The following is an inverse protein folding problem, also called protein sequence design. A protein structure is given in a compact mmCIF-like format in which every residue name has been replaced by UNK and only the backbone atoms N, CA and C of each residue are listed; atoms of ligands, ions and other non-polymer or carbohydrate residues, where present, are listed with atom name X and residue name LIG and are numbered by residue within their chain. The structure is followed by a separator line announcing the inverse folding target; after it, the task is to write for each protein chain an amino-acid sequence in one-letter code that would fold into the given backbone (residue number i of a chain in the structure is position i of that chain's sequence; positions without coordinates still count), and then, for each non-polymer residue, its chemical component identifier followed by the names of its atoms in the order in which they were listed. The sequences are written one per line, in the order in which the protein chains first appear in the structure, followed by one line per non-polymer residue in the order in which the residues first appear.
data_IF_614442695708
#
_entry.id   IF_614442695708
#
_cell.length_a   1.000
_cell.length_b   1.000
_cell.length_c   1.000
_cell.angle_alpha   90.00
_cell.angle_beta   90.00
_cell.angle_gamma   90.00
#
_symmetry.space_group_name_H-M   'P 1'
#
loop_
_entity.id
_entity.type
_entity.pdbx_description
1 polymer ?
#
# COMPACT_ATOMS: atom_id res chain seq x y z
N UNK A 1 -6.96 14.65 52.67
CA UNK A 1 -5.57 13.73 52.02
C UNK A 1 -6.48 13.31 50.53
N UNK A 2 -5.90 13.54 49.67
CA UNK A 2 -5.84 13.42 48.38
C UNK A 2 -6.33 14.48 47.53
N UNK A 3 -5.04 15.65 47.44
CA UNK A 3 -4.79 16.13 46.47
C UNK A 3 -4.44 15.76 45.11
N UNK A 4 -5.25 16.88 43.74
CA UNK A 4 -4.13 16.59 42.62
C UNK A 4 -4.25 15.58 41.36
N UNK A 5 -4.97 15.57 41.24
CA UNK A 5 -5.52 14.82 39.76
C UNK A 5 -4.60 15.62 38.49
N UNK A 6 -3.27 15.57 38.31
CA UNK A 6 -2.64 16.67 37.40
C UNK A 6 -2.78 15.95 35.90
N UNK A 7 -3.93 16.44 35.05
CA UNK A 7 -4.36 15.93 33.86
C UNK A 7 -3.18 16.40 32.82
N UNK A 8 -2.51 15.60 32.61
CA UNK A 8 -1.03 15.82 31.97
C UNK A 8 -1.65 16.16 30.18
N UNK A 9 -1.71 17.27 30.12
CA UNK A 9 -2.46 17.85 28.52
C UNK A 9 -0.89 17.29 27.84
N UNK A 10 -1.23 16.14 26.95
CA UNK A 10 -0.03 15.62 25.94
C UNK A 10 -1.00 16.45 24.94
N UNK A 11 -0.41 17.93 24.60
CA UNK A 11 -0.39 18.33 22.97
C UNK A 11 0.16 17.59 21.81
N UNK A 12 -0.94 16.80 21.32
CA UNK A 12 -0.25 16.33 19.89
C UNK A 12 -0.60 17.22 19.09
N UNK A 13 0.69 17.86 18.49
CA UNK A 13 0.71 18.39 17.75
C UNK A 13 0.84 17.09 16.30
N UNK A 14 -0.13 17.45 15.45
CA UNK A 14 -0.46 16.96 14.70
C UNK A 14 0.39 17.58 13.06
N UNK A 15 1.18 16.87 12.44
CA UNK A 15 2.10 17.46 11.70
C UNK A 15 1.05 17.26 10.53
N UNK A 16 -0.01 18.47 10.12
CA UNK A 16 -0.41 18.30 8.90
C UNK A 16 0.27 18.02 7.49
N UNK A 17 0.39 17.04 7.22
CA UNK A 17 1.11 16.39 5.82
C UNK A 17 -0.19 16.36 5.09
N UNK A 18 -0.43 17.45 4.52
CA UNK A 18 -0.58 17.79 2.97
C UNK A 18 -0.21 17.39 2.09
N UNK A 19 -1.18 16.27 1.71
CA UNK A 19 -0.40 15.43 0.90
C UNK A 19 -1.18 15.88 -0.40
N UNK A 20 -0.52 16.28 -1.16
CA UNK A 20 -0.49 16.54 -2.88
C UNK A 20 -1.08 15.42 -3.47
N UNK A 21 -1.51 15.42 -4.46
CA UNK A 21 -1.84 14.18 -5.97
C UNK A 21 -0.11 13.14 -6.02
N UNK A 22 0.70 13.26 -4.83
CA UNK A 22 1.75 12.60 -5.64
C UNK A 22 2.21 11.24 -4.63
N UNK A 23 1.95 10.40 -5.59
CA UNK A 23 1.97 9.01 -5.22
C UNK A 23 2.46 8.32 -3.68
N UNK A 24 2.01 7.51 -3.31
CA UNK A 24 2.74 7.11 -2.28
C UNK A 24 3.14 6.10 -2.14
N UNK A 25 4.56 6.21 -3.31
CA UNK A 25 5.72 5.02 -3.25
C UNK A 25 5.33 4.76 -4.75
N UNK A 26 6.56 4.12 -5.00
CA UNK A 26 6.95 3.17 -6.72
C UNK A 26 5.84 2.47 -7.18
N UNK A 27 5.34 1.72 -6.66
CA UNK A 27 3.97 0.61 -6.68
C UNK A 27 3.26 1.40 -7.10
N UNK A 28 2.80 2.39 -6.90
CA UNK A 28 1.29 3.02 -6.95
C UNK A 28 1.13 3.95 -8.78
N UNK A 29 2.77 4.28 -8.60
CA UNK A 29 3.26 4.69 -9.85
C UNK A 29 3.22 4.19 -11.00
N UNK A 30 3.46 2.43 -10.84
CA UNK A 30 3.32 1.38 -11.80
C UNK A 30 1.69 0.74 -11.91
N UNK A 31 0.85 1.10 -10.27
CA UNK A 31 -0.40 0.74 -10.94
C UNK A 31 -0.74 1.19 -11.64
N UNK A 32 -1.03 2.47 -11.92
CA UNK A 32 -1.66 3.49 -12.54
C UNK A 32 -1.24 3.99 -13.71
N UNK A 33 -0.03 3.70 -14.16
CA UNK A 33 0.51 3.27 -15.40
C UNK A 33 -0.10 2.10 -16.19
N UNK A 34 -0.08 1.09 -15.74
CA UNK A 34 -0.45 -0.39 -15.88
C UNK A 34 -2.27 0.30 -16.00
N UNK A 35 -2.92 0.70 -15.16
CA UNK A 35 -4.39 0.72 -15.11
C UNK A 35 -4.50 1.87 -16.31
N UNK A 36 -3.77 2.90 -16.68
CA UNK A 36 -4.35 4.21 -17.33
C UNK A 36 -3.92 3.48 -18.90
N UNK A 37 -3.06 2.14 -19.06
CA UNK A 37 -2.91 1.99 -20.43
C UNK A 37 -4.01 0.96 -20.51
N UNK A 38 -5.35 1.08 -20.47
CA UNK A 38 -6.94 0.53 -20.40
C UNK A 38 -7.14 -0.01 -22.06
N UNK A 39 -6.25 -1.42 -22.00
CA UNK A 39 -7.01 -2.20 -23.00
C UNK A 39 -5.98 -3.41 -22.89
N UNK A 40 -6.26 -4.58 -23.06
CA UNK A 40 -5.75 -5.95 -23.49
C UNK A 40 -4.71 -6.10 -22.23
N UNK A 41 -4.57 -6.50 -20.71
CA UNK A 41 -3.16 -7.15 -20.05
C UNK A 41 -2.60 -8.02 -20.82
N UNK A 42 -3.41 -8.67 -22.02
CA UNK A 42 -2.08 -9.56 -22.56
C UNK A 42 -1.81 -8.96 -23.48
N UNK A 43 -2.08 -7.56 -24.30
CA UNK A 43 -1.03 -7.05 -24.92
C UNK A 43 -0.44 -6.02 -25.12
N UNK A 44 0.18 -5.59 -23.99
CA UNK A 44 0.70 -4.56 -23.37
C UNK A 44 1.86 -4.80 -23.75
N UNK A 45 2.91 -4.07 -24.56
CA UNK A 45 4.12 -4.15 -24.62
C UNK A 45 4.82 -3.77 -22.72
N UNK A 46 4.74 -4.17 -22.14
CA UNK A 46 5.99 -4.18 -21.03
C UNK A 46 7.06 -3.58 -21.10
N UNK A 47 7.57 -3.45 -22.71
CA UNK A 47 8.39 -1.94 -22.77
C UNK A 47 8.28 -0.57 -22.66
N UNK A 48 6.80 -0.36 -22.89
CA UNK A 48 6.23 1.30 -22.86
C UNK A 48 5.76 1.37 -21.36
N UNK A 49 5.82 0.22 -20.13
CA UNK A 49 5.13 0.66 -18.79
C UNK A 49 6.49 1.17 -18.79
N UNK A 50 7.65 0.33 -18.35
CA UNK A 50 8.90 0.66 -17.97
C UNK A 50 9.63 2.23 -18.45
N UNK A 51 9.06 2.59 -19.62
CA UNK A 51 9.82 3.55 -20.35
C UNK A 51 8.65 4.61 -19.62
N UNK A 52 7.41 4.59 -19.31
CA UNK A 52 6.62 5.36 -18.93
C UNK A 52 6.80 5.91 -17.32
N UNK A 53 7.56 5.04 -17.00
CA UNK A 53 7.98 4.29 -15.20
C UNK A 53 9.07 5.70 -15.32
N UNK A 54 9.91 5.29 -15.74
CA UNK A 54 11.14 6.16 -16.05
C UNK A 54 11.29 7.44 -16.08
N UNK A 55 10.01 8.11 -17.06
CA UNK A 55 9.68 9.37 -17.25
C UNK A 55 9.06 9.57 -15.96
N UNK A 56 8.59 8.52 -15.40
CA UNK A 56 7.37 9.48 -14.31
C UNK A 56 8.73 9.96 -12.89
N UNK A 57 9.24 8.94 -12.57
CA UNK A 57 10.51 8.92 -11.92
C UNK A 57 11.13 10.03 -12.00
N UNK A 58 11.91 10.39 -12.93
CA UNK A 58 12.46 11.35 -13.52
C UNK A 58 11.49 12.95 -13.03
N UNK A 59 10.32 12.85 -13.11
CA UNK A 59 9.78 13.97 -13.04
C UNK A 59 9.40 14.17 -11.66
N UNK A 60 9.26 13.39 -10.81
CA UNK A 60 8.80 13.23 -9.32
C UNK A 60 9.99 13.52 -8.54
N UNK A 61 11.39 12.61 -9.13
CA UNK A 61 12.66 13.04 -8.26
C UNK A 61 13.52 14.12 -8.88
N UNK A 62 12.76 14.84 -9.68
CA UNK A 62 13.30 16.06 -10.41
C UNK A 62 12.57 17.62 -9.80
N UNK A 63 11.04 17.26 -9.96
CA UNK A 63 10.33 18.24 -9.31
C UNK A 63 10.21 18.31 -7.68
N UNK A 64 11.06 17.32 -7.07
CA UNK A 64 11.30 17.72 -5.25
C UNK A 64 12.39 18.12 -5.06
N UNK A 65 13.41 18.56 -5.78
CA UNK A 65 14.18 19.27 -5.84
C UNK A 65 14.12 20.69 -5.89
N UNK A 66 12.72 21.41 -6.48
CA UNK A 66 12.26 22.65 -6.50
C UNK A 66 11.88 23.22 -5.21
N UNK A 67 11.06 22.97 -4.27
CA UNK A 67 10.37 23.54 -3.33
C UNK A 67 11.52 23.96 -2.09
N UNK A 68 11.49 25.45 -2.58
CA UNK A 68 12.62 26.50 -1.78
C UNK A 68 12.74 26.40 -0.33
N UNK A 69 12.77 24.93 0.58
CA UNK A 69 12.82 25.11 1.72
C UNK A 69 13.86 23.52 2.38
N UNK A 70 13.80 23.11 1.36
CA UNK A 70 15.36 21.86 1.75
C UNK A 70 15.70 21.78 0.27
N UNK A 71 16.87 21.72 -0.22
CA UNK A 71 17.36 21.41 -1.78
C UNK A 71 18.19 20.31 -2.03
N UNK A 72 17.17 19.14 -2.01
CA UNK A 72 17.61 17.98 -1.57
C UNK A 72 16.29 16.92 -2.10
N UNK A 73 16.93 15.96 -3.43
CA UNK A 73 16.36 14.95 -3.29
C UNK A 73 15.65 14.01 -2.46
N UNK A 74 14.73 13.73 -1.77
CA UNK A 74 14.34 12.58 -0.59
C UNK A 74 15.30 11.14 -0.84
N UNK A 75 16.12 10.89 -0.38
CA UNK A 75 16.88 9.79 -0.83
C UNK A 75 16.35 8.52 -0.17
N UNK A 76 15.54 8.04 0.29
CA UNK A 76 14.72 7.65 0.88
C UNK A 76 14.04 6.97 -0.21
N UNK A 77 13.24 8.17 -0.74
CA UNK A 77 12.16 7.81 -1.68
C UNK A 77 12.83 7.32 -3.14
N UNK A 78 14.16 8.05 -3.34
CA UNK A 78 14.93 7.22 -4.48
C UNK A 78 15.46 6.45 -4.41
N UNK A 79 15.70 5.90 -3.12
CA UNK A 79 16.03 4.72 -3.10
C UNK A 79 15.13 3.75 -3.57
N UNK A 80 13.92 3.69 -3.10
CA UNK A 80 12.63 2.71 -3.11
C UNK A 80 12.24 2.49 -4.89
N UNK A 81 12.46 4.36 -5.48
CA UNK A 81 11.87 4.28 -6.95
C UNK A 81 13.29 3.95 -8.15
N UNK A 82 14.54 3.82 -7.54
CA UNK A 82 15.49 2.88 -7.99
C UNK A 82 15.83 1.68 -8.09
N UNK A 83 15.11 1.02 -6.57
CA UNK A 83 15.07 -0.33 -6.32
C UNK A 83 14.43 -0.95 -8.04
N UNK A 84 12.85 -0.53 -7.56
CA UNK A 84 11.94 -1.11 -8.86
C UNK A 84 12.50 -0.57 -10.21
N UNK A 85 13.59 0.87 -10.41
CA UNK A 85 13.47 0.70 -12.29
C UNK A 85 14.70 -0.01 -12.38
N UNK A 86 15.69 -0.68 -11.57
CA UNK A 86 16.54 -1.81 -11.38
C UNK A 86 15.91 -2.55 -12.38
N UNK A 87 14.97 -3.15 -11.31
CA UNK A 87 14.10 -4.48 -11.31
C UNK A 87 13.85 -4.20 -13.17
N UNK A 88 12.74 -3.22 -13.43
CA UNK A 88 12.26 -3.07 -14.41
C UNK A 88 13.13 -3.20 -15.79
N UNK A 89 14.21 -2.42 -15.52
CA UNK A 89 15.25 -2.32 -16.61
C UNK A 89 16.01 -3.75 -16.92
N UNK A 90 16.08 -4.37 -15.93
CA UNK A 90 16.42 -5.89 -16.15
C UNK A 90 15.69 -7.02 -16.89
N UNK A 91 14.52 -7.07 -16.69
CA UNK A 91 13.38 -7.40 -17.31
C UNK A 91 13.07 -7.00 -18.68
N UNK A 92 13.24 -5.73 -18.56
CA UNK A 92 13.21 -5.46 -20.21
C UNK A 92 14.50 -5.46 -21.11
N UNK A 93 15.49 -5.61 -20.22
CA UNK A 93 16.63 -5.71 -21.15
C UNK A 93 16.68 -7.61 -21.55
N UNK A 94 16.07 -8.07 -20.31
CA UNK A 94 16.23 -9.99 -20.93
C UNK A 94 15.14 -10.07 -21.90
N UNK A 95 14.21 -9.50 -21.90
CA UNK A 95 13.42 -9.36 -22.92
C UNK A 95 13.55 -8.82 -24.20
N UNK A 96 14.60 -7.78 -24.38
CA UNK A 96 14.84 -7.31 -25.69
C UNK A 96 16.45 -8.17 -26.02
N UNK A 97 16.99 -8.28 -25.30
CA UNK A 97 18.16 -9.83 -26.05
C UNK A 97 17.71 -10.77 -26.82
N UNK A 98 18.12 -11.04 -27.86
CA UNK A 98 18.18 -12.39 -28.39
C UNK A 98 19.02 -13.14 -27.85
N UNK A 99 18.26 -14.06 -27.01
CA UNK A 99 19.08 -15.62 -26.73
C UNK A 99 19.18 -15.91 -27.73
N UNK A 100 20.41 -16.69 -27.34
CA UNK A 100 21.81 -17.03 -28.85
C UNK A 100 21.01 -18.59 -29.12
N UNK A 101 20.11 -18.92 -28.93
CA UNK A 101 19.29 -20.26 -29.04
C UNK A 101 17.95 -19.97 -30.10
N UNK A 102 18.18 -20.91 -31.23
CA UNK A 102 16.95 -20.40 -32.06
C UNK A 102 15.64 -20.79 -31.70
N UNK A 103 14.98 -19.90 -31.34
CA UNK A 103 13.43 -19.78 -31.42
C UNK A 103 12.42 -21.96 -30.69
N UNK A 104 12.63 -21.72 -28.96
CA UNK A 104 12.28 -22.53 -28.61
C UNK A 104 11.05 -21.68 -28.03
N UNK A 105 10.03 -22.37 -28.21
CA UNK A 105 8.61 -21.81 -28.02
C UNK A 105 8.30 -21.72 -26.48
N UNK A 106 9.23 -22.78 -25.66
CA UNK A 106 9.24 -22.71 -23.96
C UNK A 106 10.33 -21.37 -23.45
N UNK A 107 10.97 -20.99 -23.84
CA UNK A 107 11.69 -19.69 -23.47
C UNK A 107 10.83 -18.64 -23.71
N UNK A 108 10.14 -18.21 -24.95
CA UNK A 108 8.78 -17.72 -25.17
C UNK A 108 7.72 -17.53 -23.64
N UNK A 109 7.33 -18.74 -23.67
CA UNK A 109 6.47 -18.94 -22.45
C UNK A 109 7.04 -18.69 -21.38
N UNK A 110 8.08 -18.77 -20.69
CA UNK A 110 8.95 -18.47 -19.68
C UNK A 110 9.27 -16.64 -20.01
N UNK A 111 9.13 -15.91 -20.68
CA UNK A 111 9.12 -14.58 -20.55
C UNK A 111 7.68 -14.27 -20.20
N UNK A 112 6.52 -14.68 -20.87
CA UNK A 112 5.10 -14.04 -20.47
C UNK A 112 5.02 -14.63 -19.20
N UNK A 113 5.31 -15.72 -18.27
CA UNK A 113 4.65 -16.23 -16.97
C UNK A 113 5.95 -15.17 -16.11
N UNK A 114 6.60 -14.88 -16.26
CA UNK A 114 7.84 -13.65 -15.65
C UNK A 114 6.90 -12.46 -15.24
N UNK A 115 5.97 -12.22 -16.59
CA UNK A 115 5.23 -10.87 -16.36
C UNK A 115 4.18 -11.06 -15.62
N UNK A 116 3.69 -12.09 -15.89
CA UNK A 116 2.33 -12.38 -15.15
C UNK A 116 2.89 -12.67 -13.91
N UNK A 117 3.45 -12.99 -13.35
CA UNK A 117 3.92 -12.91 -12.07
C UNK A 117 4.18 -11.33 -11.08
N UNK A 118 5.28 -11.25 -12.47
CA UNK A 118 5.02 -9.39 -11.34
C UNK A 118 3.87 -8.95 -11.57
N UNK A 119 2.85 -8.87 -12.41
CA UNK A 119 1.97 -8.09 -12.43
C UNK A 119 0.82 -8.83 -10.98
N UNK A 120 0.90 -10.07 -10.79
CA UNK A 120 0.09 -10.55 -9.76
C UNK A 120 0.80 -10.35 -8.48
N UNK A 121 2.17 -9.67 -8.05
CA UNK A 121 2.73 -9.25 -7.36
C UNK A 121 1.96 -7.81 -7.11
N UNK A 122 1.75 -6.81 -7.96
CA UNK A 122 1.72 -5.98 -7.49
C UNK A 122 -0.09 -5.90 -7.36
N UNK A 123 -0.82 -6.65 -8.38
CA UNK A 123 -2.72 -6.35 -7.31
C UNK A 123 -2.75 -7.49 -5.96
N UNK A 124 -1.59 -7.99 -5.50
CA UNK A 124 -1.15 -8.24 -4.62
C UNK A 124 -0.91 -7.30 -3.00
N UNK A 125 -0.06 -6.50 -3.77
CA UNK A 125 0.25 -5.52 -3.34
C UNK A 125 -0.82 -4.39 -3.02
N UNK A 126 -1.53 -4.30 -4.20
CA UNK A 126 -2.43 -2.93 -4.09
C UNK A 126 -3.45 -3.83 -3.13
N UNK A 127 -3.94 -5.11 -3.08
CA UNK A 127 -4.99 -5.65 -1.70
C UNK A 127 -4.53 -5.30 -0.49
N UNK A 128 -3.33 -5.77 -0.49
CA UNK A 128 -2.90 -5.35 1.10
C UNK A 128 -2.86 -4.11 1.43
N UNK A 129 -2.85 -3.25 0.71
CA UNK A 129 -2.24 -1.87 0.88
C UNK A 129 -4.18 -1.20 1.24
N UNK A 130 -5.39 -1.89 0.46
CA UNK A 130 -6.32 -1.26 0.49
C UNK A 130 -6.81 -2.22 1.76
N UNK A 131 -6.13 -3.31 2.30
CA UNK A 131 -6.71 -3.96 3.70
C UNK A 131 -6.41 -3.07 4.78
N UNK A 132 -5.01 -2.60 4.66
CA UNK A 132 -4.75 -1.73 5.18
C UNK A 132 -4.83 -0.51 5.71
N UNK A 133 -5.24 0.14 4.50
CA UNK A 133 -6.09 1.86 4.87
C UNK A 133 -7.51 1.43 5.33
N UNK A 134 -8.26 -0.16 5.38
CA UNK A 134 -9.55 -0.20 6.07
C UNK A 134 -9.05 -0.27 7.42
N UNK A 135 -8.22 -1.30 7.71
CA UNK A 135 -7.81 -1.48 9.12
C UNK A 135 -7.32 -0.29 10.33
N UNK A 136 -6.71 0.78 9.03
CA UNK A 136 -6.59 2.03 9.68
C UNK A 136 -7.45 3.07 10.11
N UNK A 137 -8.38 3.38 9.52
CA UNK A 137 -9.90 3.92 9.44
C UNK A 137 -10.82 2.78 10.98
N UNK A 138 -10.50 1.19 10.54
CA UNK A 138 -10.83 0.46 12.16
C UNK A 138 -10.41 1.14 13.43
N UNK A 139 -9.32 0.76 13.25
CA UNK A 139 -8.15 1.13 14.50
C UNK A 139 -8.45 2.97 14.87
N UNK A 140 -8.55 3.65 14.54
CA UNK A 140 -9.20 5.27 14.31
C UNK A 140 -10.56 5.38 15.27
N UNK A 141 -11.35 4.24 14.59
CA UNK A 141 -12.53 4.17 15.25
C UNK A 141 -12.39 3.80 16.19
N UNK A 142 -11.76 2.53 16.37
CA UNK A 142 -11.78 1.79 17.85
C UNK A 142 -10.96 2.60 19.48
N UNK A 143 -9.97 3.76 18.66
CA UNK A 143 -9.26 4.44 19.62
C UNK A 143 -10.49 5.05 20.60
N UNK A 144 -11.58 5.43 20.26
CA UNK A 144 -12.30 6.24 20.79
C UNK A 144 -13.23 5.09 21.83
N UNK A 145 -13.05 3.43 21.88
CA UNK A 145 -13.46 3.19 22.58
C UNK A 145 -12.42 2.53 23.51
N UNK A 146 -13.28 3.13 25.02
CA UNK A 146 -12.40 2.62 26.23
C UNK A 146 -13.15 1.02 26.78
N UNK A 147 -12.24 0.30 27.35
CA UNK A 147 -12.52 -1.24 27.89
C UNK A 147 -12.94 -0.60 29.35
N UNK A 148 -14.29 -0.98 29.45
CA UNK A 148 -14.63 -1.15 30.65
C UNK A 148 -13.77 -2.31 31.82
N UNK A 149 -13.19 -1.67 32.79
CA UNK A 149 -12.47 -2.51 33.54
C UNK A 149 -13.01 -2.85 35.25
N UNK A 150 -14.49 -2.47 35.47
CA UNK A 150 -15.13 -3.08 36.32
C UNK A 150 -16.63 -3.70 35.48
N UNK A 151 -17.24 -4.52 35.97
CA UNK A 151 -17.70 -5.19 35.48
C UNK A 151 -19.48 -4.50 36.65
N UNK A 152 -20.41 -4.93 35.71
CA UNK A 152 -21.60 -4.34 36.77
C UNK A 152 -21.64 -5.17 38.03
N UNK A 153 -22.09 -3.96 39.18
CA UNK A 153 -21.82 -4.52 40.65
C UNK A 153 -23.30 -4.81 40.58
N UNK A 154 -22.82 -5.95 41.71
CA UNK A 154 -23.95 -6.94 42.52
C UNK A 154 -25.54 -7.11 42.18
N UNK A 155 -25.56 -5.80 42.45
CA UNK A 155 -27.27 -5.44 42.71
C UNK A 155 -27.30 -4.66 41.08
N UNK A 156 -26.84 -5.05 39.77
CA UNK A 156 -27.07 -4.91 38.54
C UNK A 156 -27.38 -5.63 38.19
N UNK A 157 -26.66 -7.21 38.32
CA UNK A 157 -26.59 -8.53 37.61
C UNK A 157 -27.72 -9.05 37.11
N UNK A 158 -28.71 -8.71 38.43
CA UNK A 158 -29.82 -9.50 37.58
C UNK A 158 -30.85 -8.37 36.45
N UNK A 159 -30.20 -7.30 36.12
CA UNK A 159 -30.63 -6.37 35.24
C UNK A 159 -29.82 -6.34 33.38
N UNK A 160 -29.05 -7.37 33.89
CA UNK A 160 -27.98 -7.41 32.10
C UNK A 160 -28.52 -7.91 31.26
N UNK A 161 -28.27 -7.47 30.09
CA UNK A 161 -28.96 -8.17 29.08
C UNK A 161 -28.72 -9.50 29.09
N UNK A 162 -29.09 -10.02 28.29
CA UNK A 162 -28.99 -11.46 28.03
C UNK A 162 -28.15 -11.31 26.64
N UNK A 163 -26.79 -11.74 26.92
CA UNK A 163 -25.98 -11.31 25.54
C UNK A 163 -25.48 -12.28 25.17
N UNK A 164 -26.47 -13.34 25.03
CA UNK A 164 -26.72 -14.98 24.19
C UNK A 164 -27.83 -15.20 23.59
N UNK A 165 -28.80 -14.30 24.32
CA UNK A 165 -30.31 -14.36 23.77
C UNK A 165 -30.51 -14.16 22.80
N UNK A 166 -31.29 -15.83 21.95
CA UNK A 166 -31.50 -16.55 20.83
C UNK A 166 -30.24 -16.80 19.89
N UNK A 167 -28.94 -16.21 20.63
CA UNK A 167 -27.69 -17.64 19.52
C UNK A 167 -27.79 -19.04 20.45
N UNK A 168 -28.94 -20.14 19.58
CA UNK A 168 -28.95 -21.31 19.57
C UNK A 168 -27.29 -21.81 19.08
N UNK A 169 -27.07 -23.14 19.58
CA UNK A 169 -25.72 -23.60 18.84
C UNK A 169 -25.82 -24.27 17.26
N UNK A 170 -27.58 -24.11 16.87
CA UNK A 170 -27.35 -24.14 15.15
C UNK A 170 -27.31 -23.16 14.51
N UNK A 171 -27.25 -21.88 14.91
CA UNK A 171 -27.04 -20.34 14.58
C UNK A 171 -25.63 -20.10 14.05
N UNK A 172 -24.30 -21.18 14.65
CA UNK A 172 -23.36 -20.55 14.63
C UNK A 172 -22.18 -21.46 13.35
N UNK A 173 -22.95 -21.34 12.30
CA UNK A 173 -22.59 -21.56 11.31
C UNK A 173 -22.32 -20.47 10.17
#
# INVERSE_FOLDING_TARGET
MLQGCHLVSYRIEMPYAVQTEVFEGPFDVLLRLILDQEVDLYEISLTNIVDSYLTEMERILSGAANDGNNSGVDLELATEFLLIAATLVELKTRRLLPDRTDGDLDEEFGLWEERDLLLSRLLECKTFKTAASIFRQMSHQASFAYSRTAGPEDKFLAIAPDLLGGVTGENLG
#
